data_IF_437233682292
#
_entry.id   IF_437233682292
#
_cell.length_a   1.000
_cell.length_b   1.000
_cell.length_c   1.000
_cell.angle_alpha   90.00
_cell.angle_beta   90.00
_cell.angle_gamma   90.00
#
_symmetry.space_group_name_H-M   'P 1'
#
loop_
_entity.id
_entity.type
_entity.pdbx_description
1 polymer ?
#
# COMPACT_ATOMS: atom_id res chain seq x y z
N UNK A 1 -39.28 61.40 38.85
CA UNK A 1 -38.52 60.32 39.03
C UNK A 1 -37.96 59.16 38.32
N UNK A 2 -37.49 58.95 37.68
CA UNK A 2 -37.18 58.22 36.56
C UNK A 2 -36.46 56.45 36.86
N UNK A 3 -37.57 55.88 36.30
CA UNK A 3 -37.66 54.05 36.57
C UNK A 3 -36.74 53.57 35.50
N UNK A 4 -35.33 52.87 36.34
CA UNK A 4 -34.91 51.84 35.70
C UNK A 4 -35.17 50.68 35.63
N UNK A 5 -35.37 50.18 33.75
CA UNK A 5 -35.47 48.61 34.17
C UNK A 5 -34.13 48.13 33.94
N UNK A 6 -33.84 46.87 34.76
CA UNK A 6 -32.83 46.01 34.76
C UNK A 6 -33.30 45.15 34.18
N UNK A 7 -32.69 44.95 33.02
CA UNK A 7 -32.45 43.74 32.07
C UNK A 7 -32.11 42.63 32.33
N UNK A 8 -32.39 41.79 33.19
CA UNK A 8 -31.75 40.21 33.76
C UNK A 8 -31.51 39.73 32.22
N UNK A 9 -30.17 39.06 32.23
CA UNK A 9 -29.96 38.20 30.62
C UNK A 9 -29.77 36.82 31.56
N UNK A 10 -30.34 36.12 31.55
CA UNK A 10 -30.00 34.63 32.02
C UNK A 10 -29.07 34.11 31.80
N UNK A 11 -27.98 33.45 32.96
CA UNK A 11 -26.68 32.62 32.51
C UNK A 11 -27.09 31.58 31.90
N UNK A 12 -27.91 31.26 31.68
CA UNK A 12 -28.31 29.75 30.49
C UNK A 12 -28.38 29.63 29.22
N UNK A 13 -27.83 30.87 28.80
CA UNK A 13 -27.74 30.91 27.13
C UNK A 13 -26.61 30.28 27.10
N UNK A 14 -25.24 30.88 27.85
CA UNK A 14 -24.04 31.08 27.49
C UNK A 14 -23.44 29.61 27.99
N UNK A 15 -23.71 29.35 28.63
CA UNK A 15 -23.66 27.94 29.56
C UNK A 15 -23.94 26.37 27.99
N UNK A 16 -25.13 26.90 27.48
CA UNK A 16 -25.84 26.22 26.62
C UNK A 16 -24.58 25.81 25.53
N UNK A 17 -24.20 27.01 24.80
CA UNK A 17 -23.13 27.65 23.88
C UNK A 17 -21.96 26.64 24.21
N UNK A 18 -21.42 27.06 25.33
CA UNK A 18 -20.18 26.67 25.82
C UNK A 18 -19.86 24.77 25.98
N UNK A 19 -20.96 24.07 26.39
CA UNK A 19 -21.34 22.47 26.14
C UNK A 19 -21.73 22.34 24.34
N UNK A 20 -22.16 23.12 23.62
CA UNK A 20 -22.21 23.26 22.03
C UNK A 20 -20.97 23.02 21.33
N UNK A 21 -20.44 23.87 21.84
CA UNK A 21 -19.30 24.21 21.35
C UNK A 21 -17.82 23.25 21.70
N UNK A 22 -17.71 22.73 23.23
CA UNK A 22 -16.90 21.90 23.68
C UNK A 22 -17.52 20.44 22.70
N UNK A 23 -19.06 20.21 22.86
CA UNK A 23 -19.39 18.78 21.55
C UNK A 23 -18.81 18.96 19.96
N UNK A 24 -18.79 20.10 19.53
CA UNK A 24 -18.67 19.90 18.17
C UNK A 24 -16.35 19.88 18.14
N UNK A 25 -15.78 20.66 19.27
CA UNK A 25 -14.53 20.58 19.17
C UNK A 25 -14.13 18.81 19.99
N UNK A 26 -14.82 18.49 20.40
CA UNK A 26 -14.93 16.89 20.66
C UNK A 26 -15.30 16.04 19.93
N UNK A 27 -16.12 16.71 18.50
CA UNK A 27 -16.18 15.62 16.82
C UNK A 27 -14.81 15.95 16.28
N UNK A 28 -14.52 16.86 16.28
CA UNK A 28 -13.41 16.75 15.90
C UNK A 28 -12.21 15.52 16.32
N UNK A 29 -12.95 14.54 16.25
CA UNK A 29 -11.81 12.97 15.50
C UNK A 29 -11.05 13.17 14.60
N UNK A 30 -9.79 13.54 15.10
CA UNK A 30 -8.96 13.49 14.02
C UNK A 30 -9.11 12.38 12.71
N UNK A 31 -9.65 12.69 11.71
CA UNK A 31 -9.75 11.43 10.70
C UNK A 31 -8.39 11.69 10.05
N UNK A 32 -7.04 10.72 10.76
CA UNK A 32 -6.15 10.29 10.27
C UNK A 32 -6.12 10.03 8.78
N UNK A 33 -5.96 10.45 8.40
CA UNK A 33 -5.87 10.16 6.75
C UNK A 33 -5.17 9.12 6.29
N UNK A 34 -5.54 7.80 6.19
CA UNK A 34 -4.31 7.20 5.93
C UNK A 34 -3.69 7.38 4.34
N UNK A 35 -2.12 6.76 4.43
CA UNK A 35 -1.43 7.21 2.92
C UNK A 35 -0.39 6.22 3.14
N UNK A 36 -0.18 5.07 2.20
CA UNK A 36 0.46 4.65 2.24
C UNK A 36 0.49 3.35 0.55
N UNK A 37 1.85 3.28 0.67
CA UNK A 37 2.05 2.87 -1.56
C UNK A 37 3.43 2.12 -1.20
N UNK A 38 3.77 0.91 -2.23
CA UNK A 38 5.14 0.31 -2.39
C UNK A 38 6.07 1.23 -2.82
N UNK A 39 7.37 1.45 -1.76
CA UNK A 39 8.50 2.02 -1.72
C UNK A 39 9.12 1.29 -2.59
N UNK A 40 9.54 -0.13 -2.61
CA UNK A 40 10.25 -0.95 -3.23
C UNK A 40 10.06 -2.48 -3.40
N UNK A 41 9.83 -3.03 -4.55
CA UNK A 41 8.93 -4.12 -5.23
C UNK A 41 9.80 -5.18 -5.20
N UNK A 42 11.53 -4.91 -4.59
CA UNK A 42 12.42 -5.81 -4.47
C UNK A 42 14.11 -5.36 -3.95
N UNK A 43 13.56 -5.60 -2.45
CA UNK A 43 14.96 -5.34 -1.53
C UNK A 43 15.53 -6.62 -1.47
N UNK A 44 16.92 -6.07 -2.12
CA UNK A 44 17.94 -7.46 -1.28
C UNK A 44 18.57 -7.39 -0.21
N UNK A 45 18.97 -8.45 -0.14
CA UNK A 45 19.98 -8.25 1.55
C UNK A 45 21.13 -7.80 1.74
N UNK A 46 21.13 -6.78 0.71
CA UNK A 46 22.28 -5.46 0.87
C UNK A 46 20.92 -4.16 1.22
N UNK A 47 20.26 -3.98 1.10
CA UNK A 47 19.16 -2.99 1.49
C UNK A 47 18.82 -2.36 0.33
N UNK A 48 19.30 -2.53 -0.46
CA UNK A 48 18.91 -1.98 -1.91
C UNK A 48 17.64 -2.31 -2.49
N UNK A 49 17.29 -1.04 -3.35
CA UNK A 49 16.33 -1.79 -3.70
C UNK A 49 16.67 -1.70 -5.39
N UNK A 50 15.91 -3.12 -5.45
CA UNK A 50 16.39 -3.75 -7.54
C UNK A 50 14.92 -3.73 -8.29
N UNK A 51 13.82 -3.23 -7.48
CA UNK A 51 12.82 -3.14 -8.36
C UNK A 51 11.95 -1.85 -8.01
N UNK A 52 11.60 -0.92 -8.69
CA UNK A 52 10.82 0.62 -8.43
C UNK A 52 9.33 0.38 -8.96
N UNK A 53 8.10 0.78 -8.37
CA UNK A 53 6.66 0.91 -9.33
C UNK A 53 6.65 1.67 -10.13
N UNK A 54 5.29 1.84 -10.52
CA UNK A 54 5.62 2.67 -11.52
C UNK A 54 5.28 4.20 -11.26
N UNK A 55 6.31 5.16 -12.06
CA UNK A 55 5.90 6.15 -11.55
C UNK A 55 6.69 6.53 -10.21
N UNK A 56 7.52 5.69 -9.53
CA UNK A 56 8.26 6.16 -8.53
C UNK A 56 9.00 7.34 -8.29
N UNK A 57 7.96 8.27 -7.91
CA UNK A 57 8.65 9.71 -7.57
C UNK A 57 10.25 9.52 -6.27
N UNK A 58 10.47 8.98 -5.63
CA UNK A 58 10.95 8.26 -4.75
C UNK A 58 10.78 9.00 -3.67
N UNK A 59 11.42 8.41 -2.40
CA UNK A 59 11.03 9.38 -0.85
C UNK A 59 12.25 10.38 -1.05
N UNK A 60 12.89 11.12 -1.31
CA UNK A 60 13.48 12.00 -1.68
C UNK A 60 12.53 13.44 -2.10
N UNK A 61 11.09 13.40 -2.51
CA UNK A 61 10.43 14.55 -3.34
C UNK A 61 9.33 14.36 -2.60
N UNK A 62 9.60 15.83 -1.76
CA UNK A 62 8.87 16.40 -0.48
C UNK A 62 6.82 15.85 -0.45
N UNK A 63 6.55 15.65 -1.94
CA UNK A 63 5.40 15.91 -2.10
C UNK A 63 4.94 14.49 -2.63
N UNK A 64 5.79 13.84 -2.16
CA UNK A 64 5.35 12.23 -2.73
C UNK A 64 3.93 11.82 -1.93
N UNK A 65 3.88 12.14 -0.83
CA UNK A 65 2.59 11.72 -0.32
C UNK A 65 1.49 12.58 -1.09
N UNK A 66 1.43 13.25 -1.33
CA UNK A 66 0.37 13.75 -2.36
C UNK A 66 0.52 13.39 -3.70
N UNK A 67 1.63 13.24 -4.70
CA UNK A 67 1.78 12.66 -5.87
C UNK A 67 1.80 11.22 -5.92
N UNK A 68 2.31 10.61 -4.68
CA UNK A 68 1.91 8.62 -4.72
C UNK A 68 1.21 8.39 -4.42
N UNK A 69 0.13 9.13 -3.34
CA UNK A 69 -1.12 8.22 -2.91
C UNK A 69 -2.04 7.93 -3.81
N UNK A 70 -2.65 6.73 -4.08
CA UNK A 70 -3.62 6.47 -4.61
C UNK A 70 -4.61 5.58 -3.53
N UNK A 71 -6.05 6.41 -3.31
CA UNK A 71 -6.79 6.28 -2.69
C UNK A 71 -8.21 5.64 -3.22
N UNK A 72 -8.67 4.73 -3.21
CA UNK A 72 -10.02 4.12 -3.66
C UNK A 72 -10.91 4.12 -2.82
N UNK A 73 -11.76 5.57 -2.42
CA UNK A 73 -13.14 5.20 -1.37
C UNK A 73 -14.13 4.66 -1.84
N UNK A 74 -14.85 4.43 -0.91
CA UNK A 74 -16.15 3.60 -1.09
C UNK A 74 -16.21 2.27 -1.57
N UNK A 75 -14.93 1.66 -1.21
CA UNK A 75 -14.95 0.41 -2.25
C UNK A 75 -15.36 0.37 -3.79
N UNK A 76 -15.18 1.39 -4.24
CA UNK A 76 -15.79 2.16 -5.56
C UNK A 76 -14.74 0.67 -6.94
N UNK A 77 -16.07 -0.45 -7.73
CA UNK A 77 -15.31 -0.95 -8.52
C UNK A 77 -15.37 -0.23 -9.55
N UNK A 78 -15.65 0.39 -10.45
CA UNK A 78 -15.27 1.05 -11.08
C UNK A 78 -13.86 1.84 -10.89
N UNK A 79 -13.51 2.30 -9.79
CA UNK A 79 -12.44 2.79 -9.57
C UNK A 79 -11.32 2.25 -10.48
N UNK A 80 -10.76 3.16 -11.09
CA UNK A 80 -8.99 2.55 -11.33
C UNK A 80 -8.47 1.71 -10.62
N UNK A 81 -7.68 1.12 -11.03
CA UNK A 81 -7.05 -0.04 -9.47
C UNK A 81 -5.60 1.09 -9.54
N UNK A 82 -5.46 1.72 -9.93
CA UNK A 82 -4.04 2.39 -9.74
C UNK A 82 -4.54 3.88 -9.92
N UNK A 83 -3.87 4.92 -9.32
CA UNK A 83 -3.67 6.74 -9.68
C UNK A 83 -3.74 6.54 -11.48
N UNK A 84 -4.75 7.75 -12.04
CA UNK A 84 -4.57 7.96 -13.09
C UNK A 84 -3.57 8.19 -14.05
N UNK A 85 -2.93 7.86 -15.38
CA UNK A 85 -1.61 8.01 -15.41
C UNK A 85 -0.63 7.24 -15.24
N UNK A 86 -0.77 6.13 -14.37
CA UNK A 86 0.53 6.04 -13.88
C UNK A 86 0.50 3.75 -14.50
N UNK A 87 -0.67 3.90 -15.00
CA UNK A 87 -0.77 2.29 -16.18
C UNK A 87 -0.06 2.48 -17.46
N UNK A 88 -0.56 3.85 -17.49
CA UNK A 88 0.21 4.33 -18.60
C UNK A 88 1.86 3.82 -18.33
N UNK A 89 2.87 4.52 -18.78
CA UNK A 89 3.96 4.07 -18.34
C UNK A 89 4.42 2.50 -18.69
N UNK A 90 3.44 1.62 -18.45
CA UNK A 90 3.36 -0.04 -18.53
C UNK A 90 3.12 -0.42 -20.16
N UNK A 91 4.22 -1.34 -20.67
CA UNK A 91 5.48 -1.99 -19.84
C UNK A 91 6.70 -1.04 -20.56
N UNK A 92 6.92 -0.78 -19.37
CA UNK A 92 9.00 -0.84 -19.40
C UNK A 92 8.97 0.95 -19.60
N UNK A 93 8.30 1.46 -19.20
CA UNK A 93 8.56 2.92 -19.90
C UNK A 93 8.66 3.34 -18.14
N UNK A 94 9.26 2.73 -17.23
CA UNK A 94 10.01 3.76 -16.00
C UNK A 94 10.80 4.16 -16.23
N UNK A 95 11.58 5.34 -15.82
CA UNK A 95 12.42 5.63 -15.81
C UNK A 95 14.07 4.58 -15.67
N UNK A 96 15.12 4.81 -16.23
CA UNK A 96 15.99 3.96 -16.47
C UNK A 96 16.50 3.72 -14.85
N UNK A 97 17.26 5.00 -14.55
CA UNK A 97 17.43 4.87 -12.56
C UNK A 97 16.51 4.38 -11.62
N UNK A 98 15.51 3.73 -12.12
CA UNK A 98 13.83 3.48 -11.36
C UNK A 98 13.57 2.18 -12.25
N UNK A 99 14.76 0.98 -12.41
CA UNK A 99 13.75 -0.13 -13.42
C UNK A 99 12.76 -0.81 -12.37
N UNK A 100 12.03 -1.56 -13.06
CA UNK A 100 11.03 -2.62 -12.73
C UNK A 100 11.95 -3.66 -11.94
N UNK A 101 11.43 -4.58 -11.37
CA UNK A 101 12.48 -5.80 -10.89
C UNK A 101 12.56 -6.93 -11.50
N UNK A 102 13.62 -7.31 -11.89
CA UNK A 102 13.95 -8.53 -12.62
C UNK A 102 14.15 -9.45 -11.72
N UNK A 103 13.63 -10.84 -12.53
CA UNK A 103 13.22 -11.83 -11.32
C UNK A 103 13.30 -13.40 -12.72
N UNK A 104 13.44 -14.53 -11.82
CA UNK A 104 12.97 -15.52 -12.73
C UNK A 104 11.81 -16.51 -11.83
N UNK A 105 11.42 -17.65 -12.84
CA UNK A 105 10.08 -18.45 -12.68
C UNK A 105 10.79 -18.76 -10.91
N UNK A 106 9.45 -18.90 -9.97
CA UNK A 106 9.78 -19.84 -8.56
C UNK A 106 10.93 -18.78 -7.56
N UNK A 107 11.03 -17.28 -7.81
CA UNK A 107 11.66 -16.35 -7.13
C UNK A 107 11.34 -15.59 -6.22
N UNK A 108 11.43 -15.61 -5.16
CA UNK A 108 10.79 -14.63 -4.13
C UNK A 108 11.50 -13.57 -3.93
N UNK A 109 10.35 -12.29 -4.07
CA UNK A 109 10.85 -10.86 -3.62
C UNK A 109 10.46 -10.44 -2.37
N UNK A 110 11.26 -9.80 -2.09
CA UNK A 110 11.43 -8.73 -0.71
C UNK A 110 10.49 -7.74 -1.27
N UNK A 111 9.24 -7.28 -0.75
CA UNK A 111 8.93 -6.16 -1.32
C UNK A 111 8.69 -4.87 -0.05
N UNK A 112 9.00 -3.68 0.29
CA UNK A 112 9.28 -2.65 0.95
C UNK A 112 8.22 -1.62 1.17
N UNK A 113 7.54 -1.27 2.26
CA UNK A 113 6.70 0.13 2.32
C UNK A 113 7.12 0.58 3.62
N UNK A 114 6.48 1.91 3.94
CA UNK A 114 6.64 2.58 5.26
C UNK A 114 5.06 2.19 5.97
N UNK A 115 5.28 2.23 7.14
CA UNK A 115 3.81 1.86 8.08
C UNK A 115 3.07 3.53 8.26
N UNK A 116 4.11 4.32 7.59
CA UNK A 116 3.19 5.78 7.78
C UNK A 116 2.29 5.99 8.69
N UNK A 117 2.53 5.87 9.83
CA UNK A 117 1.81 6.19 10.77
C UNK A 117 0.86 4.97 11.33
N UNK A 118 0.73 4.09 10.44
CA UNK A 118 -0.34 2.91 10.83
C UNK A 118 0.31 1.49 11.34
N UNK A 119 0.40 1.49 12.09
CA UNK A 119 1.17 0.24 12.92
C UNK A 119 0.03 -0.42 13.86
N UNK A 120 0.22 -1.51 13.30
CA UNK A 120 -0.97 -2.65 13.94
C UNK A 120 -0.63 -3.06 15.07
N UNK A 121 -0.12 -2.20 16.21
CA UNK A 121 0.55 -2.46 17.89
C UNK A 121 0.07 -3.93 18.07
N UNK A 122 -0.18 -4.92 17.57
CA UNK A 122 -0.41 -6.41 18.26
C UNK A 122 1.00 -7.25 19.06
N UNK A 123 0.82 -7.50 19.75
CA UNK A 123 1.92 -8.92 20.43
C UNK A 123 2.18 -9.74 19.35
N UNK A 124 3.94 -10.24 19.08
CA UNK A 124 4.02 -10.74 18.88
C UNK A 124 3.36 -12.17 18.72
N UNK A 125 3.11 -12.77 17.31
CA UNK A 125 2.47 -13.94 17.80
C UNK A 125 0.81 -13.99 17.97
N UNK A 126 0.21 -12.93 18.40
CA UNK A 126 -0.87 -12.91 18.80
C UNK A 126 -1.72 -12.90 16.97
N UNK A 127 -2.74 -14.12 17.11
CA UNK A 127 -3.60 -14.28 15.96
C UNK A 127 -5.07 -13.88 16.22
N UNK A 128 -5.47 -13.52 17.24
CA UNK A 128 -6.59 -12.81 17.84
C UNK A 128 -7.15 -11.33 17.47
N UNK A 129 -5.82 -10.56 17.35
CA UNK A 129 -5.69 -9.07 17.24
C UNK A 129 -6.67 -8.80 15.46
N UNK A 130 -7.12 -8.47 15.12
CA UNK A 130 -7.41 -7.76 13.93
C UNK A 130 -6.21 -6.79 13.40
N UNK A 131 -5.47 -7.62 12.27
CA UNK A 131 -4.61 -6.67 11.61
C UNK A 131 -4.83 -6.05 10.29
N UNK A 132 -4.45 -5.18 9.84
CA UNK A 132 -4.60 -4.51 8.53
C UNK A 132 -4.15 -5.39 7.66
N UNK A 133 -4.93 -5.74 6.46
CA UNK A 133 -4.36 -6.36 5.58
C UNK A 133 -3.68 -5.78 4.09
N UNK A 134 -2.40 -6.64 3.78
CA UNK A 134 -2.20 -5.84 2.49
C UNK A 134 -2.19 -7.23 1.52
N UNK A 135 -2.29 -6.71 0.07
CA UNK A 135 -2.80 -8.41 -0.69
C UNK A 135 -2.12 -7.75 -1.82
N UNK A 136 -1.17 -8.52 -2.64
CA UNK A 136 -0.57 -8.69 -3.79
C UNK A 136 -0.97 -8.88 -5.09
N UNK A 137 -2.01 -8.17 -5.81
CA UNK A 137 -2.28 -9.04 -7.53
C UNK A 137 -1.72 -9.28 -8.24
N UNK A 138 -2.13 -9.67 -9.42
CA UNK A 138 -0.96 -9.87 -10.76
C UNK A 138 -1.69 -9.95 -11.98
N UNK A 139 -1.41 -9.82 -12.72
CA UNK A 139 -2.07 -10.33 -14.15
C UNK A 139 -1.90 -11.40 -14.59
N UNK A 140 -0.93 -12.56 -14.03
CA UNK A 140 -0.98 -14.04 -14.12
C UNK A 140 -0.59 -14.17 -15.50
N UNK A 141 -0.94 -12.89 -16.57
CA UNK A 141 -0.46 -12.83 -18.42
C UNK A 141 0.31 -11.72 -18.63
N UNK A 142 1.43 -12.54 -19.31
CA UNK A 142 2.45 -11.41 -19.64
C UNK A 142 1.82 -9.95 -20.39
N UNK A 143 2.16 -8.61 -20.15
CA UNK A 143 1.65 -7.74 -21.08
C UNK A 143 0.56 -7.26 -20.94
N UNK A 144 -0.31 -7.81 -19.89
CA UNK A 144 -2.04 -6.98 -19.66
C UNK A 144 -1.72 -6.43 -18.30
N UNK A 145 -2.96 -6.16 -18.24
CA UNK A 145 -3.02 -5.15 -16.69
C UNK A 145 -4.80 -5.29 -16.07
N UNK A 146 -4.53 -5.14 -14.76
CA UNK A 146 -5.88 -4.88 -14.29
C UNK A 146 -5.72 -3.81 -14.17
N UNK A 147 -7.14 -3.50 -14.78
CA UNK A 147 -7.28 -1.59 -15.02
C UNK A 147 -8.30 -1.28 -13.49
N UNK A 148 -9.64 -2.02 -13.13
CA UNK A 148 -10.34 -1.46 -12.39
C UNK A 148 -10.22 -2.27 -11.11
N UNK A 149 -11.01 -2.20 -9.55
CA UNK A 149 -10.74 -2.48 -8.54
C UNK A 149 -11.57 -3.84 -8.35
N UNK A 150 -13.09 -3.48 -9.76
CA UNK A 150 -13.86 -5.05 -9.63
C UNK A 150 -12.89 -6.33 -10.38
N UNK A 151 -10.99 -6.04 -10.47
CA UNK A 151 -10.33 -7.14 -11.47
C UNK A 151 -9.81 -7.61 -10.40
N UNK A 152 -9.64 -7.08 -9.05
CA UNK A 152 -8.82 -7.55 -7.97
C UNK A 152 -9.80 -8.82 -7.24
N UNK A 153 -9.17 -9.62 -6.55
CA UNK A 153 -10.09 -10.71 -6.63
C UNK A 153 -10.04 -11.22 -7.15
N UNK A 154 -10.64 -11.12 -8.50
CA UNK A 154 -10.84 -12.68 -9.48
C UNK A 154 -9.61 -14.00 -9.51
N UNK A 155 -10.66 -14.66 -9.80
CA UNK A 155 -9.76 -16.09 -9.43
C UNK A 155 -8.45 -16.28 -10.66
N UNK A 156 -7.40 -16.57 -9.80
CA UNK A 156 -6.03 -16.46 -10.22
C UNK A 156 -5.28 -14.84 -10.18
N UNK A 157 -5.56 -14.37 -9.70
CA UNK A 157 -5.38 -12.66 -9.70
C UNK A 157 -4.08 -12.67 -8.08
N UNK A 158 -4.95 -13.82 -7.32
CA UNK A 158 -4.39 -13.07 -5.68
C UNK A 158 -2.46 -13.85 -5.75
N UNK A 159 -1.75 -13.17 -5.24
CA UNK A 159 -0.28 -13.55 -5.33
C UNK A 159 0.25 -13.80 -4.50
N UNK A 160 -0.46 -13.07 -3.40
CA UNK A 160 0.34 -13.12 -1.99
C UNK A 160 -0.94 -12.44 -1.16
N UNK A 161 -1.00 -12.66 0.31
CA UNK A 161 -1.55 -11.48 1.60
C UNK A 161 -0.68 -11.71 2.76
N UNK A 162 -0.62 -10.51 3.40
CA UNK A 162 0.27 -10.49 4.56
C UNK A 162 -0.41 -9.15 4.93
N UNK A 163 -0.20 -9.12 6.50
CA UNK A 163 0.07 -8.57 7.50
C UNK A 163 0.71 -6.58 7.01
N UNK A 164 -0.16 -5.33 6.80
CA UNK A 164 0.41 -4.39 6.59
C UNK A 164 1.49 -3.82 7.26
N UNK A 165 1.17 -3.64 8.62
CA UNK A 165 2.62 -3.17 9.39
C UNK A 165 2.21 -3.60 10.84
N UNK A 166 3.10 -4.32 11.45
CA UNK A 166 3.05 -5.12 12.83
C UNK A 166 4.44 -4.82 12.89
N UNK A 167 4.99 -5.39 14.66
CA UNK A 167 5.99 -5.60 14.85
C UNK A 167 6.79 -6.65 13.91
N UNK A 168 6.16 -7.21 13.74
CA UNK A 168 7.18 -8.41 13.25
C UNK A 168 7.33 -8.52 11.95
N UNK A 169 7.18 -7.42 11.20
CA UNK A 169 7.19 -7.20 9.68
C UNK A 169 8.13 -5.62 9.60
N UNK A 170 8.46 -5.22 10.70
CA UNK A 170 8.86 -3.60 10.51
C UNK A 170 9.78 -3.52 11.20
N UNK A 171 10.92 -2.79 10.59
CA UNK A 171 12.57 -3.09 10.77
C UNK A 171 12.19 -2.09 12.59
N UNK A 172 11.71 -1.32 12.78
CA UNK A 172 11.66 -0.09 13.97
C UNK A 172 9.75 0.23 14.11
N UNK A 173 9.30 -0.61 15.31
CA UNK A 173 7.80 -0.35 15.50
C UNK A 173 7.42 0.45 16.68
N UNK A 174 8.76 1.27 16.73
CA UNK A 174 8.81 2.64 17.65
C UNK A 174 8.29 3.97 16.49
N UNK A 175 8.87 3.69 15.45
CA UNK A 175 8.67 4.56 13.97
C UNK A 175 7.86 4.80 13.31
N UNK A 176 6.96 5.89 13.38
CA UNK A 176 5.71 5.70 12.17
C UNK A 176 6.05 5.34 10.88
N UNK A 177 7.05 6.35 10.63
CA UNK A 177 7.59 5.81 9.30
C UNK A 177 8.58 4.14 8.87
N UNK A 178 8.24 3.38 9.99
CA UNK A 178 8.87 2.20 9.80
C UNK A 178 9.31 1.63 8.75
N UNK A 179 10.23 1.50 7.77
CA UNK A 179 10.18 0.20 6.86
C UNK A 179 9.55 -1.23 7.11
N UNK A 180 8.22 -1.03 6.28
CA UNK A 180 7.79 -2.55 6.17
C UNK A 180 8.01 -3.83 5.61
N UNK A 181 8.20 -4.80 5.38
CA UNK A 181 8.18 -5.55 4.90
C UNK A 181 7.55 -6.77 4.12
N UNK A 182 7.51 -6.97 2.82
CA UNK A 182 6.55 -8.29 2.60
C UNK A 182 7.44 -9.35 1.38
N UNK A 183 6.60 -10.32 1.73
CA UNK A 183 7.36 -11.75 0.26
C UNK A 183 6.38 -12.33 -0.61
N UNK A 184 6.27 -11.79 -1.58
CA UNK A 184 5.47 -12.13 -2.92
C UNK A 184 6.63 -13.19 -3.46
N UNK A 185 5.98 -14.56 -4.21
CA UNK A 185 6.66 -15.63 -4.90
C UNK A 185 6.11 -15.31 -6.33
N UNK A 186 7.15 -15.23 -7.66
CA UNK A 186 6.29 -15.64 -8.44
C UNK A 186 6.27 -17.08 -8.93
N UNK A 187 5.41 -17.68 -9.44
CA UNK A 187 4.95 -18.95 -9.69
C UNK A 187 5.75 -19.78 -10.30
N UNK A 188 5.91 -21.11 -10.10
CA UNK A 188 6.85 -21.34 -10.99
C UNK A 188 6.37 -21.71 -12.65
N UNK A 189 7.02 -22.00 -13.19
CA UNK A 189 6.54 -22.49 -15.02
C UNK A 189 5.88 -20.72 -15.44
N UNK A 190 5.88 -19.79 -14.59
CA UNK A 190 5.72 -18.42 -15.34
C UNK A 190 6.31 -18.16 -16.32
N UNK A 191 5.79 -17.90 -17.61
CA UNK A 191 6.57 -17.87 -19.18
C UNK A 191 7.45 -15.90 -19.01
N UNK A 192 8.65 -16.30 -19.71
CA UNK A 192 8.87 -14.91 -19.41
C UNK A 192 8.50 -13.79 -20.43
N UNK A 193 8.41 -12.37 -19.80
CA UNK A 193 7.78 -11.48 -19.79
C UNK A 193 7.03 -10.37 -18.80
N UNK A 194 6.65 -9.42 -19.64
CA UNK A 194 6.47 -8.38 -18.38
C UNK A 194 5.07 -8.77 -17.77
N UNK A 195 5.25 -8.62 -16.20
CA UNK A 195 3.57 -8.70 -15.55
C UNK A 195 3.34 -7.48 -14.36
N UNK A 196 2.04 -7.13 -14.72
CA UNK A 196 2.08 -5.71 -14.10
C UNK A 196 0.80 -6.64 -12.46
N UNK A 197 1.53 -6.37 -11.57
CA UNK A 197 1.22 -5.87 -10.13
C UNK A 197 0.75 -5.28 -9.91
N UNK A 198 -0.27 -5.31 -8.37
CA UNK A 198 -1.02 -4.26 -8.26
C UNK A 198 -0.84 -4.77 -6.46
N UNK A 199 0.24 -3.60 -5.52
CA UNK A 199 -0.14 -3.71 -3.86
C UNK A 199 -0.76 -2.90 -3.89
N UNK A 200 -1.83 -3.57 -2.53
CA UNK A 200 -3.38 -3.13 -2.17
C UNK A 200 -3.53 -3.11 -0.81
N UNK A 201 -3.51 -2.28 -0.38
CA UNK A 201 -3.88 -2.29 1.02
C UNK A 201 -5.23 -1.99 1.52
N UNK A 202 -5.92 -2.39 2.18
CA UNK A 202 -7.39 -2.51 2.44
C UNK A 202 -7.03 -2.23 3.80
N UNK A 203 -7.77 -0.59 4.00
CA UNK A 203 -8.10 0.05 5.04
C UNK A 203 -8.99 -0.08 5.89
N UNK A 204 -9.42 -1.25 6.74
CA UNK A 204 -10.87 -1.03 6.87
C UNK A 204 -10.69 -0.44 8.23
N UNK A 205 -10.05 0.20 8.96
CA UNK A 205 -10.52 0.85 9.92
C UNK A 205 -11.10 2.21 9.54
N UNK A 206 -11.13 2.68 8.27
CA UNK A 206 -12.57 3.64 8.22
C UNK A 206 -13.41 3.11 7.91
N UNK A 207 -14.88 3.40 8.31
CA UNK A 207 -15.99 2.57 8.16
C UNK A 207 -16.49 2.77 6.81
N UNK A 208 -15.79 4.00 6.41
CA UNK A 208 -16.36 4.35 4.48
C UNK A 208 -15.76 3.05 3.70
N UNK A 209 -14.43 2.51 3.90
CA UNK A 209 -14.28 2.00 3.34
C UNK A 209 -12.52 2.45 2.30
N UNK A 210 -11.53 2.15 3.14
CA UNK A 210 -10.66 3.03 2.31
C UNK A 210 -9.82 1.60 1.42
N UNK A 211 -9.43 2.15 0.34
CA UNK A 211 -8.12 0.85 0.00
C UNK A 211 -7.09 1.82 -0.47
N UNK A 212 -6.20 1.44 -0.35
CA UNK A 212 -4.79 2.19 -1.56
C UNK A 212 -4.08 1.62 -2.09
N UNK A 213 -3.69 1.43 -3.11
CA UNK A 213 -2.78 1.06 -4.11
C UNK A 213 -1.57 1.40 -4.74
N UNK A 214 -1.03 0.53 -5.07
CA UNK A 214 0.60 0.80 -5.97
C UNK A 214 0.31 -0.17 -7.53
N UNK A 215 0.46 -0.11 -8.30
CA UNK A 215 1.35 -0.74 -9.48
C UNK A 215 2.33 -0.57 -9.83
N UNK A 216 3.12 -1.71 -9.78
CA UNK A 216 4.40 -2.11 -10.31
C UNK A 216 4.32 -3.38 -11.32
N UNK A 217 5.46 -3.27 -11.72
CA UNK A 217 5.79 -4.34 -13.20
C UNK A 217 6.87 -5.04 -12.56
N UNK A 218 6.68 -6.29 -12.56
CA UNK A 218 8.26 -7.23 -13.13
C UNK A 218 8.83 -8.16 -14.16
N UNK A 219 10.00 -7.93 -14.43
CA UNK A 219 10.02 -8.71 -15.25
C UNK A 219 10.96 -9.91 -15.43
N UNK A 220 9.94 -10.82 -15.59
CA UNK A 220 10.41 -12.69 -15.96
C UNK A 220 11.30 -13.00 -16.78
N UNK A 221 12.37 -13.25 -15.89
CA UNK A 221 13.40 -13.83 -17.43
C UNK A 221 13.52 -15.45 -17.71
N UNK A 222 13.87 -15.49 -18.77
CA UNK A 222 14.15 -17.57 -18.95
C UNK A 222 15.14 -17.60 -17.89
N UNK A 223 14.80 -19.03 -17.42
CA UNK A 223 15.95 -19.25 -15.89
C UNK A 223 17.29 -19.52 -16.63
N UNK A 224 18.57 -19.79 -16.01
CA UNK A 224 19.68 -19.91 -16.72
C UNK A 224 19.29 -21.39 -17.50
N UNK A 225 19.84 -21.55 -18.08
CA UNK A 225 20.19 -23.27 -18.98
C UNK A 225 21.16 -23.68 -18.15
N UNK A 226 20.11 -24.75 -17.23
CA UNK A 226 21.28 -25.27 -16.46
C UNK A 226 22.67 -26.09 -17.26
N UNK A 227 23.50 -25.68 -17.38
CA UNK A 227 24.29 -27.10 -18.48
C UNK A 227 24.25 -28.38 -17.55
N UNK A 228 23.69 -29.38 -18.88
CA UNK A 228 23.81 -30.82 -18.09
C UNK A 228 25.34 -31.34 -18.00
N UNK A 229 25.35 -31.41 -16.65
CA UNK A 229 26.70 -32.44 -16.12
C UNK A 229 26.55 -33.36 -17.04
N UNK A 230 27.46 -33.85 -17.79
CA UNK A 230 28.10 -34.92 -18.63
C UNK A 230 28.78 -35.56 -17.19
N UNK A 231 28.00 -36.58 -16.97
CA UNK A 231 28.22 -37.88 -15.94
C UNK A 231 29.46 -38.53 -17.32
N UNK A 232 30.70 -38.28 -16.91
CA UNK A 232 31.69 -38.99 -17.46
C UNK A 232 31.32 -40.45 -16.93
N UNK A 233 30.91 -41.39 -17.57
CA UNK A 233 30.75 -43.33 -17.45
C UNK A 233 32.69 -43.24 -17.09
N UNK A 234 33.05 -43.36 -15.85
CA UNK A 234 34.39 -44.72 -15.60
C UNK A 234 34.13 -45.48 -15.45
#
# INVERSE_FOLDING_TARGET
MTATNASFTTPTRLVLMAFLVLAIVSLQETLVQAHSWLDCSNTLASGQCAGYPLGFPTRANPDINTLYTYLISGRNQNAPVCQPGRQDLFPGRNPANLPPASVVPGQTLKLTWQANGHMDNVQVGDKTTPRSQLFVYWTGRANKLLKTRSELGRPGTLLAQMDFATPANCVQPSNPNSNCHGKIKIPKGTKPGRYQLVWWWKFDKNPVGEEYSTCFEVIVKSPPKQKKRQVKKV
#
